data_IF_621749991391
#
_entry.id   IF_621749991391
#
_cell.length_a   1.000
_cell.length_b   1.000
_cell.length_c   1.000
_cell.angle_alpha   90.00
_cell.angle_beta   90.00
_cell.angle_gamma   90.00
#
_symmetry.space_group_name_H-M   'P 1'
#
loop_
_entity.id
_entity.type
_entity.pdbx_description
1 polymer ?
#
# COMPACT_ATOMS: atom_id res chain seq x y z
N UNK A 1 -11.92 11.58 3.77
CA UNK A 1 -12.22 11.49 2.47
C UNK A 1 -10.46 12.35 1.96
N UNK A 2 -9.44 11.29 1.90
CA UNK A 2 -7.52 12.41 1.53
C UNK A 2 -7.98 12.36 -0.01
N UNK A 3 -7.74 13.50 -0.39
CA UNK A 3 -7.72 13.89 -1.91
C UNK A 3 -6.18 14.01 -2.10
N UNK A 4 -5.90 13.03 -3.32
CA UNK A 4 -4.41 13.03 -3.90
C UNK A 4 -3.96 14.45 -3.34
N UNK A 5 -2.77 14.81 -2.59
CA UNK A 5 -1.90 16.33 -2.59
C UNK A 5 -1.52 16.09 -3.96
N UNK A 6 -1.19 16.89 -4.99
CA UNK A 6 -0.17 16.99 -6.09
C UNK A 6 1.11 16.93 -5.68
N UNK A 7 2.08 16.18 -5.54
CA UNK A 7 3.40 16.17 -5.49
C UNK A 7 3.96 17.95 -5.33
N UNK A 8 5.38 17.81 -4.23
CA UNK A 8 5.83 19.09 -4.90
C UNK A 8 6.61 18.74 -5.53
N UNK A 9 7.30 20.18 -5.94
CA UNK A 9 8.42 20.11 -6.74
C UNK A 9 9.92 19.14 -6.27
N UNK A 10 10.18 19.45 -4.96
CA UNK A 10 11.51 18.77 -4.31
C UNK A 10 11.34 17.05 -4.64
N UNK A 11 9.79 17.16 -4.02
CA UNK A 11 9.36 15.02 -4.42
C UNK A 11 9.41 14.92 -5.92
N UNK A 12 9.11 15.53 -6.68
CA UNK A 12 9.19 15.26 -8.30
C UNK A 12 10.98 15.04 -8.39
N UNK A 13 11.19 16.02 -7.71
CA UNK A 13 13.24 16.02 -8.05
C UNK A 13 13.89 14.78 -7.18
N UNK A 14 13.72 14.49 -6.37
CA UNK A 14 13.44 12.73 -5.72
C UNK A 14 13.35 11.85 -6.17
N UNK A 15 12.00 12.13 -6.89
CA UNK A 15 11.68 10.88 -7.71
C UNK A 15 12.24 10.70 -8.83
N UNK A 16 12.57 11.37 -9.87
CA UNK A 16 12.90 11.60 -11.02
C UNK A 16 14.87 11.28 -10.41
N UNK A 17 15.45 11.25 -9.55
CA UNK A 17 16.52 10.81 -9.24
C UNK A 17 16.76 9.22 -8.20
N UNK A 18 15.93 9.16 -7.87
CA UNK A 18 15.66 7.57 -6.89
C UNK A 18 15.13 6.86 -7.93
N UNK A 19 14.29 6.78 -8.51
CA UNK A 19 13.13 6.19 -8.42
C UNK A 19 11.89 5.84 -8.12
N UNK A 20 11.92 6.30 -6.98
CA UNK A 20 10.99 5.87 -5.65
C UNK A 20 10.78 7.07 -4.76
N UNK A 21 9.50 7.78 -4.35
CA UNK A 21 9.51 8.13 -3.18
C UNK A 21 8.64 7.74 -1.58
N UNK A 22 9.78 7.95 -0.66
CA UNK A 22 9.08 7.66 0.30
C UNK A 22 8.00 8.50 1.27
N UNK A 23 7.02 8.08 1.49
CA UNK A 23 6.05 8.82 2.43
C UNK A 23 5.65 8.29 3.82
N UNK A 24 6.19 8.94 4.81
CA UNK A 24 6.18 8.31 6.34
C UNK A 24 5.11 8.90 6.33
N UNK A 25 3.94 7.91 7.69
CA UNK A 25 3.37 8.00 8.45
C UNK A 25 1.79 8.58 7.32
N UNK A 26 2.02 7.84 6.26
CA UNK A 26 0.84 8.23 5.41
C UNK A 26 -0.85 7.68 5.62
N UNK A 27 -0.84 7.11 6.73
CA UNK A 27 -2.28 5.71 7.41
C UNK A 27 -1.95 6.75 8.76
N UNK A 28 -2.98 7.14 9.29
CA UNK A 28 -2.80 6.89 11.16
C UNK A 28 -2.78 6.03 11.32
N UNK A 29 -2.37 5.54 13.07
CA UNK A 29 -2.80 4.30 13.49
C UNK A 29 -4.23 3.38 13.37
N UNK A 30 -5.05 4.40 13.39
CA UNK A 30 -6.64 4.16 13.31
C UNK A 30 -6.91 3.67 11.79
N UNK A 31 -6.59 4.31 10.94
CA UNK A 31 -6.25 3.90 9.42
C UNK A 31 -5.62 2.50 9.18
N UNK A 32 -4.52 2.55 9.68
CA UNK A 32 -3.48 1.33 9.50
C UNK A 32 -4.25 -0.37 10.11
N UNK A 33 -5.29 0.26 10.82
CA UNK A 33 -5.66 -0.71 11.88
C UNK A 33 -6.78 -1.48 10.70
N UNK A 34 -7.65 -0.36 10.30
CA UNK A 34 -8.35 -0.75 9.08
C UNK A 34 -7.72 -1.76 8.23
N UNK A 35 -7.12 -1.19 7.60
CA UNK A 35 -6.14 -1.54 6.66
C UNK A 35 -5.81 -2.98 6.85
N UNK A 36 -4.76 -3.17 8.13
CA UNK A 36 -4.71 -4.35 8.49
C UNK A 36 -5.47 -5.93 8.72
N UNK A 37 -6.82 -5.25 8.77
CA UNK A 37 -7.86 -5.83 9.25
C UNK A 37 -8.19 -6.49 8.18
N UNK A 38 -8.71 -5.96 7.13
CA UNK A 38 -8.84 -5.60 5.73
C UNK A 38 -7.76 -6.91 5.34
N UNK A 39 -6.46 -6.32 5.10
CA UNK A 39 -5.89 -7.12 4.35
C UNK A 39 -6.26 -8.77 5.38
N UNK A 40 -6.15 -9.11 6.56
CA UNK A 40 -6.27 -10.19 6.97
C UNK A 40 -7.41 -10.94 6.57
N UNK A 41 -8.64 -10.67 6.65
CA UNK A 41 -9.65 -11.05 5.35
C UNK A 41 -9.77 -11.60 4.58
N UNK A 42 -8.92 -10.87 3.23
CA UNK A 42 -8.89 -11.15 1.60
C UNK A 42 -7.42 -12.33 1.98
N UNK A 43 -6.41 -12.05 2.92
CA UNK A 43 -6.22 -13.93 2.90
C UNK A 43 -6.85 -14.66 3.68
N UNK A 44 -7.95 -14.63 4.18
CA UNK A 44 -8.61 -15.85 4.75
C UNK A 44 -9.84 -16.09 3.43
N UNK A 45 -10.06 -15.44 2.36
CA UNK A 45 -10.70 -15.93 1.54
C UNK A 45 -10.40 -16.93 0.51
N UNK A 46 -11.12 -17.80 0.76
CA UNK A 46 -10.31 -18.72 -0.02
C UNK A 46 -11.07 -18.24 -1.72
N UNK A 47 -10.19 -18.36 -2.52
CA UNK A 47 -10.97 -17.93 -3.92
C UNK A 47 -10.28 -19.10 -4.50
N UNK A 48 -11.04 -19.45 -5.62
CA UNK A 48 -11.07 -21.18 -6.28
C UNK A 48 -9.77 -20.56 -7.73
N UNK A 49 -9.51 -19.18 -8.19
CA UNK A 49 -8.76 -18.76 -8.71
C UNK A 49 -7.55 -18.40 -8.47
N UNK A 50 -7.38 -18.44 -7.10
CA UNK A 50 -5.71 -18.70 -5.64
C UNK A 50 -4.86 -19.85 -6.21
N UNK A 51 -4.19 -20.16 -7.38
CA UNK A 51 -3.48 -21.28 -7.41
C UNK A 51 -2.58 -20.97 -6.41
N UNK A 52 -2.41 -21.96 -5.30
CA UNK A 52 -1.16 -21.92 -4.87
C UNK A 52 -0.66 -22.88 -5.19
N UNK A 53 0.45 -22.81 -5.30
CA UNK A 53 2.24 -24.03 -6.25
C UNK A 53 1.98 -24.75 -4.83
N UNK A 54 1.38 -26.34 -5.39
CA UNK A 54 1.89 -27.28 -3.83
C UNK A 54 3.14 -27.37 -3.52
N UNK A 55 3.98 -27.14 -4.51
CA UNK A 55 5.34 -27.27 -4.09
C UNK A 55 6.17 -26.11 -4.13
N UNK A 56 6.89 -26.04 -3.14
CA UNK A 56 8.03 -24.91 -2.84
C UNK A 56 9.44 -25.20 -3.24
#
# INVERSE_FOLDING_TARGET
MSNPTPLGKQQLEEFDKNGYLFFPNSFSAEETQVLKQAALDVYQMQREEVWRESSG
#
